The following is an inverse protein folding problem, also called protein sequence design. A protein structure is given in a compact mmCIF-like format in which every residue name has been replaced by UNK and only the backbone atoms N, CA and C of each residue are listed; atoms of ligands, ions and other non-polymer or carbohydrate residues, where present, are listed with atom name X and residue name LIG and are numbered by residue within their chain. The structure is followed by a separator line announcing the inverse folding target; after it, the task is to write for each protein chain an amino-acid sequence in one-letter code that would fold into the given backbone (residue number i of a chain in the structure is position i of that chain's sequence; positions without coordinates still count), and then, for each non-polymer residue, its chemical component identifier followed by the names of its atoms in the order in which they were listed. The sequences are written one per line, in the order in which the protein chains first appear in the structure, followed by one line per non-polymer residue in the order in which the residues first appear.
data_IF_154397706259
#
_entry.id   IF_154397706259
#
_cell.length_a   1.000
_cell.length_b   1.000
_cell.length_c   1.000
_cell.angle_alpha   90.00
_cell.angle_beta   90.00
_cell.angle_gamma   90.00
#
_symmetry.space_group_name_H-M   'P 1'
#
loop_
_entity.id
_entity.type
_entity.pdbx_description
1 polymer ?
#
# COMPACT_ATOMS: atom_id res chain seq x y z
N UNK A 1 23.70 5.56 -10.85
CA UNK A 1 22.83 4.84 -9.91
C UNK A 1 23.72 5.07 -8.42
N UNK A 2 23.39 5.35 -7.81
CA UNK A 2 24.45 5.36 -6.64
C UNK A 2 25.49 4.81 -5.91
N UNK A 3 26.58 4.86 -5.37
CA UNK A 3 27.17 3.54 -4.74
C UNK A 3 26.10 2.40 -4.17
N UNK A 4 26.65 1.05 -4.20
CA UNK A 4 26.04 0.25 -3.13
C UNK A 4 26.35 0.72 -2.10
N UNK A 5 25.10 0.38 -1.10
CA UNK A 5 24.59 0.42 0.80
C UNK A 5 24.29 -0.87 1.24
N UNK A 6 24.79 -0.68 2.16
CA UNK A 6 23.67 -1.86 3.34
C UNK A 6 22.80 -0.93 3.79
N UNK A 7 21.27 -1.48 3.27
CA UNK A 7 20.01 -0.31 4.09
C UNK A 7 19.38 -1.37 4.52
N UNK A 8 18.49 -0.96 6.00
CA UNK A 8 17.73 -1.68 6.25
C UNK A 8 15.91 -1.06 5.23
N UNK A 9 14.78 -2.01 5.22
CA UNK A 9 13.91 -1.75 4.83
C UNK A 9 13.08 -0.55 5.60
N UNK A 10 12.82 0.03 6.64
CA UNK A 10 12.68 1.10 7.06
C UNK A 10 13.58 2.57 6.71
N UNK A 11 15.15 2.28 6.43
CA UNK A 11 15.40 3.10 6.11
C UNK A 11 15.15 3.55 4.56
N UNK A 12 15.60 2.21 4.02
CA UNK A 12 14.46 2.47 2.36
C UNK A 12 13.41 3.22 2.26
N UNK A 13 12.44 3.10 2.79
CA UNK A 13 11.03 3.87 2.71
C UNK A 13 11.24 5.42 3.15
N UNK A 14 11.76 5.98 4.03
CA UNK A 14 11.76 7.05 4.16
C UNK A 14 13.33 7.81 2.87
N UNK A 15 14.34 7.18 2.67
CA UNK A 15 14.56 7.22 1.61
C UNK A 15 13.76 7.67 -0.17
N UNK A 16 13.12 6.70 -0.34
CA UNK A 16 11.88 7.06 -1.09
C UNK A 16 10.83 7.93 -0.84
N UNK A 17 10.71 7.85 0.27
CA UNK A 17 10.09 9.10 0.59
C UNK A 17 10.49 10.77 0.30
N UNK A 18 11.61 10.46 0.78
CA UNK A 18 12.48 12.08 0.72
C UNK A 18 12.78 12.23 -1.42
N UNK A 19 13.44 11.05 -1.58
CA UNK A 19 13.16 11.24 -3.04
C UNK A 19 12.07 11.49 -3.87
N UNK A 20 10.90 11.33 -3.41
CA UNK A 20 10.12 11.60 -3.96
C UNK A 20 9.12 12.43 -3.66
N UNK A 21 10.01 13.86 -2.60
CA UNK A 21 9.32 14.88 -2.65
C UNK A 21 8.39 15.16 -1.21
N UNK A 22 8.79 14.23 -0.73
CA UNK A 22 7.87 14.50 0.98
C UNK A 22 8.99 15.42 1.67
N UNK A 23 8.26 15.84 2.10
CA UNK A 23 8.77 17.27 2.96
C UNK A 23 8.20 17.46 5.16
N UNK A 24 6.94 16.66 4.70
CA UNK A 24 6.36 16.69 5.70
C UNK A 24 5.99 15.41 6.38
N UNK A 25 6.62 15.27 7.37
CA UNK A 25 6.29 13.82 8.22
C UNK A 25 5.55 14.28 9.81
N UNK A 26 4.38 13.37 10.07
CA UNK A 26 4.11 13.48 11.52
C UNK A 26 3.62 12.25 12.21
N UNK A 27 4.26 11.94 12.92
CA UNK A 27 3.76 10.56 13.55
C UNK A 27 3.71 10.09 15.38
N UNK A 28 3.47 8.91 15.65
CA UNK A 28 4.00 9.33 16.89
C UNK A 28 4.69 7.49 16.87
N UNK A 29 6.01 7.24 17.65
CA UNK A 29 6.61 6.34 17.69
C UNK A 29 5.97 5.17 18.47
N UNK A 30 6.83 3.90 17.11
CA UNK A 30 5.81 2.61 17.13
C UNK A 30 6.62 1.44 16.72
N UNK A 31 7.51 0.74 17.25
CA UNK A 31 7.76 -0.50 17.08
C UNK A 31 6.93 -1.19 15.85
N UNK A 32 7.15 -2.12 14.31
CA UNK A 32 8.86 -1.91 13.67
C UNK A 32 8.77 -0.80 12.63
N UNK A 33 8.20 0.52 13.27
CA UNK A 33 8.44 1.31 12.24
C UNK A 33 9.01 2.84 12.85
N UNK A 34 9.62 2.44 13.59
CA UNK A 34 10.82 3.80 14.37
C UNK A 34 11.44 4.12 13.56
N UNK A 35 12.34 3.32 12.75
CA UNK A 35 13.42 3.84 12.12
C UNK A 35 13.08 4.25 10.97
N UNK A 36 12.05 4.48 10.22
CA UNK A 36 11.41 5.44 9.57
C UNK A 36 11.16 6.77 9.93
N UNK A 37 10.69 6.68 10.99
CA UNK A 37 10.72 7.96 12.07
C UNK A 37 11.74 8.39 12.21
N UNK A 38 12.98 8.00 12.94
CA UNK A 38 14.09 8.58 13.20
C UNK A 38 14.81 9.12 11.97
N UNK A 39 14.56 7.98 10.92
CA UNK A 39 15.64 8.31 9.58
C UNK A 39 14.77 9.82 8.81
N UNK A 40 13.72 9.76 8.85
CA UNK A 40 13.11 11.15 9.31
C UNK A 40 13.53 12.69 10.06
N UNK A 41 13.58 12.03 11.00
CA UNK A 41 13.39 13.35 11.99
C UNK A 41 15.05 13.62 11.53
N UNK A 42 16.17 13.06 11.08
CA UNK A 42 17.48 13.32 10.99
C UNK A 42 17.48 13.63 9.37
N UNK A 43 16.75 13.01 8.35
CA UNK A 43 17.45 13.63 7.02
C UNK A 43 16.27 14.95 5.86
N UNK A 44 15.12 14.51 6.88
CA UNK A 44 13.95 15.35 6.22
C UNK A 44 14.28 16.95 6.04
N UNK A 45 15.08 17.56 7.98
CA UNK A 45 15.25 19.00 7.90
C UNK A 45 16.52 19.26 6.58
N UNK A 46 17.24 18.65 6.42
CA UNK A 46 18.39 18.11 5.40
C UNK A 46 18.18 18.64 4.00
N UNK A 47 17.00 18.44 3.48
CA UNK A 47 15.93 18.94 2.47
C UNK A 47 15.10 19.46 2.55
N UNK A 48 15.16 20.53 3.31
CA UNK A 48 14.25 21.54 3.65
C UNK A 48 12.80 21.04 3.99
N UNK A 49 12.38 20.01 4.86
CA UNK A 49 11.24 19.50 5.04
C UNK A 49 11.04 20.09 6.54
N UNK A 50 9.70 18.86 7.16
CA UNK A 50 9.52 19.27 8.94
C UNK A 50 9.27 17.77 9.29
N UNK A 51 9.96 17.10 10.78
CA UNK A 51 9.42 16.51 10.93
C UNK A 51 8.85 16.74 12.31
N UNK A 52 7.89 16.09 12.76
CA UNK A 52 7.03 16.43 14.33
C UNK A 52 6.65 15.08 14.58
N UNK A 53 7.21 15.02 16.30
CA UNK A 53 6.30 14.14 16.87
C UNK A 53 4.96 14.39 17.15
N UNK A 54 4.12 13.64 17.28
CA UNK A 54 3.19 14.42 17.99
C UNK A 54 2.94 13.12 19.02
N UNK A 55 1.51 13.60 19.76
CA UNK A 55 1.47 12.78 21.54
C UNK A 55 0.50 11.28 21.06
N UNK A 56 0.30 11.25 19.70
CA UNK A 56 -0.69 9.94 19.39
C UNK A 56 -0.81 9.45 18.67
N UNK A 57 -1.64 8.68 17.53
CA UNK A 57 -0.92 8.46 16.05
C UNK A 57 -2.97 8.94 15.32
N UNK A 58 -3.53 9.76 15.98
CA UNK A 58 -4.57 10.45 16.09
C UNK A 58 -3.82 11.98 15.46
N UNK A 59 -3.37 12.73 16.55
CA UNK A 59 -3.04 13.91 15.73
C UNK A 59 -1.65 13.79 15.13
N UNK A 60 -0.60 12.49 15.20
CA UNK A 60 0.05 12.64 14.46
C UNK A 60 -0.60 12.17 12.43
N UNK A 61 -1.84 11.86 12.80
CA UNK A 61 -2.58 11.89 11.38
C UNK A 61 -3.00 13.45 10.78
N UNK A 62 -3.68 14.00 12.24
CA UNK A 62 -3.94 15.16 12.16
C UNK A 62 -3.40 16.02 11.62
N UNK A 63 -2.12 16.52 11.66
CA UNK A 63 -0.72 17.23 11.30
C UNK A 63 -0.33 17.06 9.62
N UNK A 64 -0.41 15.60 9.71
CA UNK A 64 0.04 15.38 8.45
C UNK A 64 -1.05 15.80 6.98
N UNK A 65 -2.32 15.19 7.35
CA UNK A 65 -3.83 15.70 6.36
C UNK A 65 -3.21 17.80 6.76
N UNK A 66 -3.36 18.12 8.08
CA UNK A 66 -3.36 19.54 7.72
C UNK A 66 -1.85 20.01 6.93
N UNK A 67 -0.69 19.61 6.81
CA UNK A 67 0.14 19.66 5.76
C UNK A 67 -0.28 19.68 4.73
N UNK A 68 -0.78 18.24 3.84
CA UNK A 68 -1.43 18.35 2.96
C UNK A 68 -1.79 18.86 2.30
N UNK A 69 -3.20 19.57 3.06
CA UNK A 69 -3.76 20.65 2.85
C UNK A 69 -3.10 22.05 2.60
N UNK A 70 -1.91 22.41 2.81
CA UNK A 70 -1.20 23.37 3.13
C UNK A 70 -0.28 23.26 1.92
N UNK A 71 -0.15 21.95 0.97
CA UNK A 71 0.42 21.89 -0.39
C UNK A 71 1.48 20.79 -0.15
N UNK A 72 1.89 20.64 0.97
CA UNK A 72 3.40 19.90 1.38
C UNK A 72 2.97 17.97 0.71
N UNK A 73 4.05 17.84 -0.04
CA UNK A 73 3.75 15.69 -0.01
C UNK A 73 4.37 15.17 1.75
N UNK A 74 3.21 14.39 2.03
CA UNK A 74 3.27 13.68 3.06
C UNK A 74 3.68 12.65 3.65
N UNK A 75 4.15 11.52 4.73
CA UNK A 75 4.47 10.99 5.28
C UNK A 75 3.65 10.72 6.67
N UNK A 76 3.01 9.66 7.40
CA UNK A 76 2.91 9.11 8.54
C UNK A 76 3.51 7.69 8.23
N UNK A 77 4.49 6.93 9.86
CA UNK A 77 4.55 5.89 9.67
C UNK A 77 3.79 5.28 10.76
N UNK A 78 3.36 3.58 10.95
CA UNK A 78 2.84 3.16 11.85
C UNK A 78 3.08 1.31 11.74
N UNK A 79 2.25 0.78 12.80
CA UNK A 79 1.95 -0.33 12.96
C UNK A 79 0.36 -0.66 13.49
N UNK A 80 -0.51 -2.09 13.50
CA UNK A 80 -1.15 -2.03 13.27
C UNK A 80 -2.50 -1.47 14.57
N UNK A 81 -1.72 -1.43 15.94
CA UNK A 81 -2.58 -0.30 16.91
C UNK A 81 -2.21 1.23 16.34
N UNK A 82 -1.36 1.40 16.26
CA UNK A 82 -1.38 3.10 15.61
C UNK A 82 -2.63 3.38 14.33
N UNK A 83 -2.28 1.77 13.19
CA UNK A 83 -2.96 2.10 12.31
C UNK A 83 -5.11 1.89 12.33
N UNK A 84 -5.26 1.58 13.32
CA UNK A 84 -6.34 0.92 13.60
C UNK A 84 -6.87 2.87 14.53
N UNK A 85 -5.98 3.35 14.88
CA UNK A 85 -6.54 4.57 15.37
C UNK A 85 -6.62 6.17 14.07
N UNK A 86 -5.92 5.32 13.25
CA UNK A 86 -5.81 6.73 12.02
C UNK A 86 -7.04 6.16 11.28
N UNK A 87 -7.68 5.31 11.38
CA UNK A 87 -9.28 4.95 10.49
C UNK A 87 -9.97 5.79 10.15
N UNK A 88 -10.69 6.52 10.98
CA UNK A 88 -11.38 7.50 11.13
C UNK A 88 -10.87 8.90 9.85
N UNK A 89 -9.69 9.42 10.29
CA UNK A 89 -8.66 10.02 9.66
C UNK A 89 -8.53 9.80 8.27
N UNK A 90 -8.02 8.20 8.21
CA UNK A 90 -8.04 7.77 6.46
C UNK A 90 -9.05 7.98 5.66
N UNK A 91 -10.60 7.21 6.77
CA UNK A 91 -11.69 7.54 5.96
C UNK A 91 -11.97 9.54 5.82
N UNK A 92 -11.84 10.55 6.32
CA UNK A 92 -11.65 11.79 5.99
C UNK A 92 -10.77 11.94 5.04
N UNK A 93 -9.70 11.77 4.67
CA UNK A 93 -8.86 12.07 3.86
C UNK A 93 -9.54 11.47 2.16
N UNK A 94 -9.94 9.80 2.63
CA UNK A 94 -10.77 9.88 1.21
C UNK A 94 -11.57 10.59 0.68
N UNK A 95 -12.22 11.20 1.68
CA UNK A 95 -13.74 11.97 1.70
C UNK A 95 -13.46 13.22 1.01
N UNK A 96 -12.22 13.79 1.53
CA UNK A 96 -11.73 15.53 0.77
C UNK A 96 -10.59 14.87 0.09
N UNK A 97 -10.71 13.89 -0.18
CA UNK A 97 -9.79 13.85 -0.99
C UNK A 97 -8.00 14.22 -1.13
N UNK A 98 -7.39 14.08 0.26
CA UNK A 98 -6.25 14.70 0.59
C UNK A 98 -5.28 13.35 0.71
N UNK A 99 -4.10 13.77 -0.58
CA UNK A 99 -2.81 12.85 -0.66
C UNK A 99 -2.17 12.69 0.80
N UNK A 100 -1.92 11.50 1.14
CA UNK A 100 -1.06 10.75 2.31
C UNK A 100 -0.60 9.81 1.75
N UNK A 101 0.53 9.49 1.79
CA UNK A 101 1.35 7.90 2.28
C UNK A 101 1.09 7.79 3.61
N UNK A 102 0.52 6.41 3.97
CA UNK A 102 0.75 5.43 5.18
C UNK A 102 1.54 4.33 5.26
N UNK A 103 2.35 4.65 5.99
CA UNK A 103 3.06 3.32 6.09
C UNK A 103 2.36 2.46 7.27
N UNK A 104 2.14 1.17 6.61
CA UNK A 104 2.09 0.10 7.80
C UNK A 104 2.67 -0.43 8.15
N UNK A 105 3.54 -1.05 8.97
CA UNK A 105 5.14 -2.17 9.36
C UNK A 105 3.98 -2.63 9.78
N UNK A 106 3.36 -3.80 9.38
CA UNK A 106 2.68 -4.59 9.99
C UNK A 106 3.76 -5.86 11.24
N UNK A 107 2.86 -6.12 12.77
CA UNK A 107 3.58 -6.93 13.29
C UNK A 107 2.39 -7.67 13.95
N UNK A 108 2.62 -8.87 14.99
CA UNK A 108 1.39 -9.45 15.51
C UNK A 108 0.69 -8.90 16.06
N UNK A 109 -0.43 -8.85 16.11
CA UNK A 109 -1.75 -8.64 16.90
C UNK A 109 -2.78 -9.90 17.27
N UNK A 110 -3.99 -9.82 17.58
CA UNK A 110 -4.71 -8.45 17.76
C UNK A 110 -3.79 -7.66 18.82
N UNK A 111 -4.74 -6.20 19.23
CA UNK A 111 -3.88 -5.20 20.18
C UNK A 111 -3.17 -5.05 20.60
N UNK A 112 -2.35 -5.20 21.58
CA UNK A 112 -0.67 -5.06 21.72
C UNK A 112 0.23 -5.92 20.75
N UNK A 113 -0.55 -7.20 20.61
CA UNK A 113 0.07 -8.66 20.32
C UNK A 113 1.55 -8.84 20.52
N UNK A 114 2.60 -8.90 19.63
CA UNK A 114 4.22 -9.21 19.92
C UNK A 114 4.57 -7.95 18.95
N UNK A 115 5.34 -7.04 19.34
CA UNK A 115 5.36 -6.10 19.41
C UNK A 115 7.20 -6.32 18.05
N UNK A 116 7.79 -7.09 18.08
CA UNK A 116 9.08 -7.30 17.57
C UNK A 116 8.67 -8.93 16.49
N UNK A 117 7.67 -9.35 16.71
CA UNK A 117 7.06 -10.33 16.15
C UNK A 117 6.54 -10.32 14.34
N UNK A 118 7.17 -10.89 13.24
CA UNK A 118 6.19 -10.69 11.76
C UNK A 118 4.87 -11.04 11.89
N UNK A 119 3.93 -10.75 10.83
CA UNK A 119 2.85 -10.58 11.00
C UNK A 119 2.24 -9.73 9.55
N UNK A 120 1.71 -10.64 8.98
CA UNK A 120 0.91 -10.16 7.83
C UNK A 120 -0.84 -9.84 7.93
N UNK A 121 -0.97 -9.40 9.19
CA UNK A 121 -2.91 -9.71 9.76
C UNK A 121 -3.28 -8.40 9.50
N UNK A 122 -2.74 -7.24 8.68
CA UNK A 122 -3.89 -5.80 8.42
C UNK A 122 -3.88 -5.86 7.34
N UNK A 123 -3.96 -6.57 6.03
CA UNK A 123 -4.32 -6.87 4.46
C UNK A 123 -5.77 -6.29 4.56
N UNK A 124 -6.83 -6.96 5.15
CA UNK A 124 -8.30 -6.62 5.30
C UNK A 124 -8.14 -4.94 6.07
N UNK A 125 -7.90 -5.27 7.39
CA UNK A 125 -7.55 -3.33 7.65
C UNK A 125 -7.57 -2.47 6.80
N UNK A 126 -6.36 -2.57 6.17
CA UNK A 126 -5.94 -1.62 4.88
C UNK A 126 -6.77 -1.44 3.95
N UNK A 127 -7.90 -1.80 3.99
CA UNK A 127 -9.14 -2.04 2.57
C UNK A 127 -10.46 -1.18 3.23
N UNK A 128 -11.04 -2.02 4.41
CA UNK A 128 -12.03 -1.91 5.44
C UNK A 128 -11.80 -1.51 6.68
N UNK A 129 -10.96 -1.12 7.39
CA UNK A 129 -10.63 -0.56 8.53
C UNK A 129 -11.35 0.56 9.12
N UNK A 130 -11.83 1.42 7.59
CA UNK A 130 -12.27 2.36 8.13
C UNK A 130 -13.86 2.48 7.88
N UNK A 131 -14.69 3.45 7.83
CA UNK A 131 -15.93 3.17 8.00
C UNK A 131 -16.85 3.89 6.33
N UNK A 132 -17.79 3.61 5.86
CA UNK A 132 -18.35 3.94 4.87
C UNK A 132 -17.71 3.13 3.75
N UNK A 133 -18.17 3.64 2.17
CA UNK A 133 -17.31 3.49 1.03
C UNK A 133 -16.84 3.89 0.25
N UNK A 134 -15.21 3.44 -0.08
CA UNK A 134 -14.51 4.25 -0.27
C UNK A 134 -13.31 3.11 -1.27
N UNK A 135 -12.86 3.45 -2.05
CA UNK A 135 -11.41 2.92 -2.80
C UNK A 135 -10.41 2.87 -1.78
N UNK A 136 -9.14 2.18 -2.10
CA UNK A 136 -8.30 1.87 -1.36
C UNK A 136 -7.01 1.85 -2.50
N UNK A 137 -5.67 1.90 -1.92
CA UNK A 137 -4.80 1.78 -3.11
C UNK A 137 -3.67 1.45 -1.93
N UNK A 138 -3.38 -0.35 -2.32
CA UNK A 138 -2.27 -0.77 -1.10
C UNK A 138 -1.28 -1.74 -1.83
N UNK A 139 0.17 -0.88 -1.59
CA UNK A 139 1.26 -1.69 -2.31
C UNK A 139 2.17 -2.38 -1.15
N UNK A 140 2.83 -3.26 -1.48
CA UNK A 140 3.11 -4.25 -0.42
C UNK A 140 4.58 -4.84 -0.90
N UNK A 141 5.74 -4.20 -0.63
CA UNK A 141 6.95 -4.49 -0.65
C UNK A 141 7.84 -5.76 -0.44
N UNK A 142 8.15 -6.22 -1.35
CA UNK A 142 9.53 -7.61 -0.57
C UNK A 142 10.88 -7.96 -0.20
N UNK A 143 11.28 -6.14 -1.10
CA UNK A 143 12.43 -6.42 -0.91
C UNK A 143 12.91 -4.61 -0.47
N UNK A 144 14.43 -4.95 0.21
CA UNK A 144 14.56 -3.01 0.73
C UNK A 144 14.70 -2.31 -0.45
N UNK A 145 15.26 -3.02 -1.60
CA UNK A 145 15.16 -1.69 -3.01
C UNK A 145 13.87 -1.82 -3.08
N UNK A 146 13.05 -2.87 -3.63
CA UNK A 146 11.65 -2.84 -3.74
C UNK A 146 10.83 -1.26 -2.69
N UNK A 147 11.32 -1.34 -1.13
CA UNK A 147 10.74 -0.83 -0.45
C UNK A 147 10.99 0.90 -0.74
N UNK A 148 11.79 1.21 -1.77
CA UNK A 148 12.26 2.44 -1.85
C UNK A 148 11.21 2.85 -3.29
N UNK A 149 11.31 1.90 -4.25
CA UNK A 149 10.40 1.66 -5.12
C UNK A 149 8.67 1.98 -5.24
N UNK A 150 8.91 1.14 -4.55
CA UNK A 150 7.27 0.73 -4.08
C UNK A 150 6.80 2.09 -3.10
N UNK A 151 7.40 3.35 -2.27
CA UNK A 151 7.55 4.04 -1.81
C UNK A 151 7.28 5.16 -3.00
N UNK A 152 8.48 5.64 -3.56
CA UNK A 152 7.85 6.48 -4.38
C UNK A 152 6.88 6.30 -5.02
N UNK A 153 6.43 5.30 -5.87
CA UNK A 153 5.44 5.21 -6.19
C UNK A 153 4.08 5.44 -5.35
N UNK A 154 4.20 5.32 -4.28
CA UNK A 154 3.12 5.56 -3.26
C UNK A 154 2.98 6.89 -2.81
N UNK A 155 3.60 7.70 -3.03
CA UNK A 155 3.78 9.64 -2.96
C UNK A 155 2.85 9.73 -4.11
N UNK A 156 3.70 9.12 -5.12
CA UNK A 156 3.01 9.52 -7.09
C UNK A 156 1.66 9.09 -6.75
N UNK A 157 1.36 8.40 -6.53
CA UNK A 157 -0.16 7.80 -6.79
C UNK A 157 -1.26 8.33 -5.70
N UNK A 158 -0.17 8.73 -4.17
CA UNK A 158 -1.20 9.80 -3.47
C UNK A 158 -1.69 10.80 -4.14
N UNK A 159 -0.94 11.66 -4.51
CA UNK A 159 -0.79 12.96 -5.50
C UNK A 159 -1.32 13.04 -6.71
N UNK A 160 -1.52 11.79 -7.50
CA UNK A 160 -1.98 11.11 -8.89
C UNK A 160 -3.40 11.74 -8.60
N UNK A 161 -3.85 10.97 -7.46
CA UNK A 161 -5.47 10.06 -7.58
C UNK A 161 -6.06 10.73 -6.24
N UNK A 162 -5.00 11.97 -5.42
CA UNK A 162 -6.25 11.96 -4.52
C UNK A 162 -6.43 11.53 -3.70
N UNK A 163 -5.85 10.80 -2.98
CA UNK A 163 -6.33 9.65 -2.15
C UNK A 163 -5.25 9.34 -0.77
N UNK A 164 -5.67 8.79 0.03
CA UNK A 164 -4.95 7.66 0.93
C UNK A 164 -4.16 7.22 0.10
N UNK A 165 -3.06 6.68 -0.05
CA UNK A 165 -2.19 5.12 -0.07
C UNK A 165 -1.10 4.81 1.77
N UNK A 166 -1.73 3.74 1.08
CA UNK A 166 -1.06 2.71 2.19
C UNK A 166 -0.04 2.05 1.76
N UNK A 167 1.57 1.79 1.98
CA UNK A 167 2.57 0.78 1.72
C UNK A 167 2.56 0.44 3.18
N UNK A 168 2.15 -1.18 2.36
CA UNK A 168 1.71 -2.35 3.48
C UNK A 168 3.08 -3.20 3.48
N UNK A 169 4.17 -2.44 4.45
CA UNK A 169 5.23 -3.47 5.08
C UNK A 169 4.96 -4.75 5.71
N UNK A 170 5.29 -5.86 5.91
CA UNK A 170 5.90 -6.61 7.46
C UNK A 170 6.98 -6.28 8.45
N UNK A 171 7.00 -6.73 9.40
CA UNK A 171 8.49 -6.76 10.17
C UNK A 171 9.42 -6.86 9.74
N UNK A 172 9.47 -8.04 8.56
CA UNK A 172 10.19 -8.93 8.39
C UNK A 172 11.37 -7.99 6.67
N UNK A 173 10.56 -7.43 6.46
CA UNK A 173 10.86 -6.18 5.15
C UNK A 173 11.27 -4.82 5.74
N UNK A 174 10.41 -4.62 6.71
CA UNK A 174 11.57 -3.34 7.54
C UNK A 174 12.24 -3.10 7.81
N UNK A 175 12.76 -4.67 8.70
CA UNK A 175 13.98 -5.32 9.51
C UNK A 175 14.89 -5.33 8.91
N UNK A 176 14.44 -6.16 7.36
CA UNK A 176 15.58 -6.80 6.52
C UNK A 176 16.71 -5.94 6.16
N UNK A 177 17.89 -6.11 5.95
CA UNK A 177 18.97 -5.44 5.54
C UNK A 177 19.59 -5.54 3.83
N UNK A 178 19.96 -5.58 3.33
CA UNK A 178 20.44 -5.51 1.81
C UNK A 178 21.47 -4.93 1.07
N UNK A 179 22.02 -5.23 0.32
CA UNK A 179 23.00 -4.20 -0.26
C UNK A 179 22.26 -4.03 -1.32
N UNK A 180 22.10 -2.39 -1.39
CA UNK A 180 20.95 -1.70 -2.22
C UNK A 180 22.03 -0.89 -2.96
N UNK A 181 21.54 -0.90 -4.27
CA UNK A 181 21.89 0.46 -5.01
C UNK A 181 20.45 1.18 -5.54
N UNK A 182 20.83 2.60 -5.41
CA UNK A 182 19.41 3.09 -5.34
C UNK A 182 19.56 4.37 -6.58
N UNK A 183 18.36 4.81 -7.51
CA UNK A 183 18.83 5.35 -8.65
C UNK A 183 19.05 6.62 -8.15
N UNK A 184 19.89 7.72 -9.08
CA UNK A 184 20.35 8.96 -9.13
C UNK A 184 19.02 9.67 -8.73
N UNK A 185 18.98 10.52 -8.04
CA UNK A 185 17.62 12.09 -7.93
C UNK A 185 17.07 12.30 -9.53
N UNK A 186 17.97 12.18 -10.04
CA UNK A 186 17.30 13.01 -11.17
C UNK A 186 16.73 11.89 -12.31
N UNK A 187 17.10 10.71 -12.36
CA UNK A 187 16.15 9.40 -13.16
C UNK A 187 15.21 8.74 -11.79
N UNK A 188 14.61 9.37 -10.95
CA UNK A 188 13.63 8.85 -10.14
C UNK A 188 12.29 9.86 -10.87
N UNK A 189 11.12 8.94 -11.03
CA UNK A 189 9.80 10.29 -11.70
C UNK A 189 9.11 10.47 -10.21
N UNK A 190 9.14 11.72 -10.05
CA UNK A 190 8.10 12.63 -8.97
C UNK A 190 6.95 12.92 -9.85
N UNK A 191 6.03 12.89 -9.27
CA UNK A 191 4.56 13.04 -10.10
C UNK A 191 4.37 14.86 -8.97
N UNK A 192 4.16 15.99 -9.91
CA UNK A 192 4.12 16.98 -9.54
C UNK A 192 2.43 17.08 -9.31
N UNK A 193 1.87 17.39 -7.95
CA UNK A 193 0.72 17.95 -8.04
C UNK A 193 0.09 18.77 -8.84
N UNK A 194 -1.04 18.34 -9.65
CA UNK A 194 -1.85 19.79 -10.45
C UNK A 194 -2.76 20.81 -9.27
N UNK A 195 -2.52 22.10 -10.16
CA UNK A 195 -2.80 23.06 -9.32
C UNK A 195 -4.16 23.43 -10.12
N UNK A 196 -4.94 24.30 -9.79
CA UNK A 196 -6.12 24.82 -10.33
C UNK A 196 -5.81 25.76 -11.61
N UNK A 197 -5.99 25.30 -12.46
CA UNK A 197 -5.96 26.55 -13.76
C UNK A 197 -7.08 27.76 -13.63
N UNK A 198 -8.14 27.63 -13.13
CA UNK A 198 -8.85 28.90 -13.21
C UNK A 198 -8.89 29.41 -11.64
N UNK A 199 -9.35 31.00 -11.94
CA UNK A 199 -9.33 31.74 -10.50
C UNK A 199 -10.92 31.39 -10.02
N UNK A 200 -11.53 31.92 -9.13
CA UNK A 200 -12.61 32.27 -8.68
C UNK A 200 -13.70 32.54 -9.43
N UNK A 201 -13.36 33.67 -10.05
CA UNK A 201 -14.22 34.62 -10.66
C UNK A 201 -14.36 33.91 -12.18
N UNK A 202 -13.38 33.27 -13.06
CA UNK A 202 -13.79 32.13 -14.06
C UNK A 202 -14.49 30.93 -13.48
N UNK A 203 -14.83 30.77 -12.37
CA UNK A 203 -15.80 29.42 -11.85
C UNK A 203 -15.00 28.29 -11.82
N UNK A 204 -14.09 28.39 -10.71
CA UNK A 204 -13.13 27.57 -9.91
C UNK A 204 -14.30 26.93 -9.02
N UNK A 205 -14.48 25.26 -9.03
CA UNK A 205 -14.65 24.80 -8.48
C UNK A 205 -13.87 23.81 -7.76
N UNK A 206 -13.58 23.71 -6.61
CA UNK A 206 -12.35 22.80 -5.88
C UNK A 206 -12.45 21.31 -6.35
N UNK A 207 -13.45 20.64 -6.22
CA UNK A 207 -13.93 19.33 -6.33
C UNK A 207 -14.41 19.16 -7.66
N UNK A 208 -14.46 20.08 -8.52
CA UNK A 208 -14.81 19.51 -9.94
C UNK A 208 -13.97 18.72 -10.41
N UNK A 209 -13.93 17.49 -11.01
CA UNK A 209 -12.93 16.88 -11.67
C UNK A 209 -12.43 17.01 -12.98
N UNK A 210 -12.00 16.81 -13.34
CA UNK A 210 -11.12 16.37 -14.99
C UNK A 210 -11.39 15.07 -15.25
N UNK A 211 -11.10 14.90 -16.33
CA UNK A 211 -11.40 14.33 -17.46
C UNK A 211 -10.91 12.88 -16.52
N UNK A 212 -9.60 12.64 -16.17
CA UNK A 212 -9.31 11.44 -15.11
C UNK A 212 -9.99 11.25 -13.64
N UNK A 213 -11.30 12.13 -13.55
CA UNK A 213 -12.07 12.34 -12.18
C UNK A 213 -10.99 12.24 -11.34
N UNK A 214 -10.20 13.10 -11.12
CA UNK A 214 -9.26 13.59 -9.47
C UNK A 214 -9.42 15.29 -9.62
N UNK A 215 -9.95 15.97 -8.80
CA UNK A 215 -10.15 17.29 -8.84
C UNK A 215 -8.69 18.04 -8.69
N UNK A 216 -9.10 19.27 -9.03
CA UNK A 216 -7.24 20.02 -7.75
C UNK A 216 -7.79 21.22 -7.21
N UNK A 217 -8.45 20.72 -6.01
CA UNK A 217 -8.60 21.69 -4.92
C UNK A 217 -7.26 22.29 -5.02
N UNK A 218 -6.81 23.52 -4.60
CA UNK A 218 -5.47 24.33 -4.11
C UNK A 218 -5.34 24.42 -2.69
N UNK A 219 -4.32 24.76 -2.50
CA UNK A 219 -3.47 24.33 -1.10
C UNK A 219 -3.52 25.48 -0.25
N UNK A 220 -4.05 25.67 1.15
CA UNK A 220 -4.03 26.76 1.79
C UNK A 220 -2.89 27.69 1.47
N UNK A 221 -3.02 29.13 1.78
CA UNK A 221 -2.46 29.74 1.66
C UNK A 221 -2.10 30.28 0.20
N UNK A 222 -2.68 29.81 -0.83
CA UNK A 222 -2.14 29.86 -2.37
C UNK A 222 -3.14 30.89 -3.32
N UNK A 223 -4.05 31.37 -2.10
CA UNK A 223 -5.00 32.84 -2.26
C UNK A 223 -6.61 32.44 -2.94
N UNK A 224 -6.62 31.25 -2.86
CA UNK A 224 -7.94 30.46 -2.97
C UNK A 224 -8.56 30.50 -1.97
N UNK A 225 -10.28 30.32 -1.47
CA UNK A 225 -10.84 30.63 -0.50
C UNK A 225 -11.76 29.16 -0.80
N UNK A 226 -11.39 28.00 -0.76
CA UNK A 226 -12.02 26.22 -0.34
C UNK A 226 -12.45 26.03 0.95
N UNK A 227 -13.42 25.43 1.10
CA UNK A 227 -13.73 24.49 1.82
C UNK A 227 -13.62 23.21 2.02
N UNK A 228 -12.85 22.57 3.32
CA UNK A 228 -12.85 20.99 2.88
C UNK A 228 -13.42 20.66 4.16
N UNK A 229 -14.42 19.53 3.79
CA UNK A 229 -15.13 18.94 5.13
C UNK A 229 -14.79 17.32 4.83
N UNK A 230 -15.19 16.69 5.86
CA UNK A 230 -15.72 15.04 5.80
C UNK A 230 -17.08 14.67 5.19
N UNK A 231 -18.07 15.73 5.04
CA UNK A 231 -19.32 15.69 4.92
C UNK A 231 -19.40 15.26 3.20
N UNK A 232 -19.97 14.43 2.52
CA UNK A 232 -20.21 14.42 1.49
C UNK A 232 -20.98 15.66 0.85
N UNK A 233 -20.32 16.57 -0.18
CA UNK A 233 -20.07 17.87 -0.29
C UNK A 233 -20.38 17.65 -2.15
N UNK A 234 -20.80 18.64 -2.67
CA UNK A 234 -20.78 19.52 -4.32
C UNK A 234 -19.36 19.60 -4.54
N UNK A 235 -19.44 19.95 -5.83
CA UNK A 235 -18.18 20.06 -6.16
C UNK A 235 -17.50 21.83 -6.03
N UNK A 236 -18.59 22.57 -5.19
CA UNK A 236 -17.94 23.66 -5.13
C UNK A 236 -17.40 23.55 -2.82
N UNK A 237 -17.36 21.45 -2.92
CA UNK A 237 -16.90 21.91 -1.45
C UNK A 237 -17.98 22.29 -0.31
N UNK A 238 -19.37 22.48 -0.26
CA UNK A 238 -20.15 22.39 0.76
C UNK A 238 -20.64 21.38 0.36
N UNK A 239 -21.22 21.08 2.07
CA UNK A 239 -21.60 19.98 2.48
C UNK A 239 -23.22 20.01 1.77
N UNK A 240 -23.66 18.82 1.40
CA UNK A 240 -24.93 18.50 0.47
C UNK A 240 -25.79 17.25 1.00
N UNK A 241 -26.78 17.39 0.98
CA UNK A 241 -27.90 15.81 1.77
C UNK A 241 -28.55 15.65 0.80
N UNK A 242 -27.86 15.93 -0.40
CA UNK A 242 -28.90 14.95 -1.70
C UNK A 242 -28.40 14.21 -2.63
N UNK A 243 -29.67 13.20 -2.67
CA UNK A 243 -29.50 11.86 -2.51
C UNK A 243 -28.59 11.69 -3.79
N UNK A 244 -28.61 12.48 -5.09
CA UNK A 244 -27.89 12.21 -6.72
C UNK A 244 -26.68 12.90 -6.25
N UNK A 245 -26.22 13.93 -5.31
CA UNK A 245 -24.79 14.52 -4.97
C UNK A 245 -24.56 12.92 -4.19
N UNK A 246 -24.70 12.67 -3.35
CA UNK A 246 -24.17 11.36 -2.77
C UNK A 246 -23.32 10.59 -3.60
N UNK A 247 -24.71 10.11 -4.51
CA UNK A 247 -24.36 9.14 -5.44
C UNK A 247 -23.42 9.46 -5.95
N UNK A 248 -23.38 10.46 -7.22
CA UNK A 248 -22.19 11.14 -7.87
C UNK A 248 -21.26 10.90 -7.10
N UNK A 249 -21.06 11.34 -5.62
CA UNK A 249 -19.53 11.65 -5.16
C UNK A 249 -19.21 10.23 -5.05
N UNK A 250 -19.92 9.18 -4.47
CA UNK A 250 -19.59 7.93 -4.07
C UNK A 250 -18.82 7.08 -5.22
N UNK A 251 -20.19 7.03 -6.26
CA UNK A 251 -19.39 6.86 -7.41
C UNK A 251 -18.55 7.26 -8.13
N UNK A 252 -18.10 8.52 -8.18
CA UNK A 252 -16.53 9.16 -9.03
C UNK A 252 -15.49 8.68 -7.76
N UNK A 253 -15.87 8.90 -6.95
CA UNK A 253 -14.46 7.91 -5.94
C UNK A 253 -14.09 6.89 -6.44
N UNK A 254 -14.98 5.85 -6.20
CA UNK A 254 -14.66 4.35 -6.70
C UNK A 254 -14.05 4.16 -7.86
N UNK A 255 -14.67 4.91 -9.58
CA UNK A 255 -14.83 5.43 -10.56
C UNK A 255 -13.23 5.46 -11.01
N UNK A 256 -12.45 7.09 -10.36
CA UNK A 256 -11.43 7.12 -10.28
C UNK A 256 -10.12 5.97 -10.19
N UNK A 257 -10.46 5.04 -9.07
CA UNK A 257 -9.44 4.24 -8.91
C UNK A 257 -9.57 3.05 -10.01
N UNK A 258 -11.42 2.83 -10.14
CA UNK A 258 -11.21 1.80 -11.03
C UNK A 258 -10.41 2.14 -12.61
N UNK A 259 -10.96 3.18 -13.18
CA UNK A 259 -10.20 3.27 -14.53
C UNK A 259 -9.29 3.49 -14.51
N UNK A 260 -8.42 3.66 -13.51
CA UNK A 260 -6.74 3.38 -13.01
C UNK A 260 -6.10 1.62 -12.55
N UNK A 261 -7.09 0.87 -12.52
CA UNK A 261 -6.88 -0.53 -12.21
C UNK A 261 -5.57 -0.82 -12.72
N UNK A 262 -5.66 -1.25 -14.24
CA UNK A 262 -5.00 -2.11 -14.87
C UNK A 262 -3.57 -1.24 -14.87
N UNK A 263 -3.52 0.22 -14.48
CA UNK A 263 -2.01 1.05 -13.82
C UNK A 263 -1.48 0.83 -12.86
N UNK A 264 -2.44 1.19 -11.83
CA UNK A 264 -2.23 0.49 -10.16
C UNK A 264 -1.41 -1.08 -9.91
N UNK A 265 -2.11 -1.51 -10.60
CA UNK A 265 -2.17 -3.24 -10.48
C UNK A 265 -0.71 -3.87 -10.97
N UNK A 266 0.39 -4.08 -9.85
CA UNK A 266 1.84 -4.76 -9.73
C UNK A 266 1.86 -6.17 -9.31
N UNK A 267 2.65 -6.85 -10.37
CA UNK A 267 2.73 -8.29 -9.98
C UNK A 267 3.85 -8.86 -11.14
N UNK A 268 4.16 -9.97 -10.43
CA UNK A 268 5.06 -10.80 -10.72
C UNK A 268 4.96 -12.31 -11.46
N UNK A 269 5.20 -12.71 -12.49
CA UNK A 269 4.96 -14.13 -12.74
C UNK A 269 6.85 -14.70 -12.65
N UNK A 270 6.66 -15.92 -12.32
CA UNK A 270 8.06 -16.49 -12.03
C UNK A 270 7.60 -18.28 -12.37
N UNK A 271 8.29 -18.47 -13.81
CA UNK A 271 8.34 -20.03 -13.85
C UNK A 271 6.04 -20.69 -14.26
N UNK A 272 5.74 -19.93 -14.72
CA UNK A 272 4.08 -20.08 -14.75
C UNK A 272 4.04 -20.23 -16.27
N UNK A 273 4.93 -20.33 -17.47
CA UNK A 273 4.75 -20.84 -18.62
C UNK A 273 4.29 -22.17 -18.94
N UNK A 274 4.96 -23.24 -18.04
CA UNK A 274 4.69 -24.55 -18.00
C UNK A 274 3.85 -25.03 -16.45
N UNK A 275 3.62 -23.99 -15.71
CA UNK A 275 3.29 -24.27 -14.44
C UNK A 275 1.98 -25.20 -14.48
N UNK A 276 1.66 -26.17 -13.41
CA UNK A 276 0.29 -26.91 -13.64
C UNK A 276 0.05 -26.94 -11.62
N UNK A 277 0.78 -25.92 -11.19
CA UNK A 277 0.28 -25.62 -9.86
C UNK A 277 0.88 -24.35 -9.75
N UNK A 278 0.02 -23.65 -8.94
CA UNK A 278 1.09 -21.82 -8.67
C UNK A 278 1.00 -21.56 -6.99
N UNK A 279 1.89 -20.80 -6.61
CA UNK A 279 2.24 -20.14 -5.10
C UNK A 279 1.46 -18.73 -5.82
N UNK A 280 0.72 -18.19 -4.79
CA UNK A 280 0.31 -17.03 -4.63
C UNK A 280 0.79 -16.55 -3.88
N UNK A 281 1.86 -15.20 -3.33
CA UNK A 281 1.93 -14.52 -2.23
C UNK A 281 2.66 -12.90 -2.02
N UNK A 282 2.49 -12.31 -1.12
CA UNK A 282 2.89 -10.77 -1.28
C UNK A 282 4.18 -10.78 -0.05
N UNK A 283 4.56 -9.76 0.02
CA UNK A 283 5.41 -9.13 1.12
C UNK A 283 6.55 -10.48 1.23
N UNK A 284 6.62 -9.93 2.35
CA UNK A 284 8.52 -10.65 3.39
C UNK A 284 7.79 -12.41 3.12
N UNK A 285 6.94 -12.66 2.74
CA UNK A 285 6.99 -14.13 2.42
C UNK A 285 6.86 -14.46 0.97
N UNK A 286 6.69 -13.91 0.56
CA UNK A 286 6.92 -14.20 -0.96
C UNK A 286 8.29 -14.32 -1.10
N UNK A 287 9.13 -13.84 -0.67
CA UNK A 287 10.97 -14.34 -0.73
C UNK A 287 11.29 -15.81 -0.74
N UNK A 288 10.19 -16.14 1.10
CA UNK A 288 10.80 -17.56 1.04
C UNK A 288 9.79 -18.53 0.45
N UNK A 289 8.92 -18.05 -0.23
CA UNK A 289 8.17 -18.81 -1.13
C UNK A 289 8.72 -18.70 -2.58
N UNK A 290 9.29 -17.93 -2.92
CA UNK A 290 10.16 -18.05 -4.24
C UNK A 290 11.51 -18.72 -4.34
N UNK A 291 11.57 -18.81 -3.03
CA UNK A 291 13.35 -19.98 -2.98
C UNK A 291 12.02 -21.40 -3.08
N UNK A 292 11.60 -21.61 -2.09
CA UNK A 292 10.49 -23.11 -1.97
C UNK A 292 10.23 -23.49 -3.54
N UNK A 293 9.88 -22.50 -4.10
CA UNK A 293 9.37 -22.44 -5.85
C UNK A 293 10.52 -23.26 -6.75
N UNK A 294 11.49 -22.08 -7.09
CA UNK A 294 12.88 -22.52 -7.10
C UNK A 294 13.25 -23.96 -7.07
N UNK A 295 12.85 -24.45 -5.63
CA UNK A 295 13.81 -26.08 -5.01
C UNK A 295 12.71 -26.94 -6.11
N UNK A 296 11.53 -26.67 -5.79
CA UNK A 296 10.68 -27.87 -6.39
C UNK A 296 10.22 -27.54 -7.51
N UNK A 297 10.80 -26.74 -8.51
CA UNK A 297 11.27 -26.36 -9.72
C UNK A 297 12.76 -27.42 -10.02
N UNK A 298 13.73 -28.06 -9.22
CA UNK A 298 14.48 -27.83 -9.32
C UNK A 298 14.11 -29.92 -8.97
N UNK A 299 13.80 -30.29 -8.13
CA UNK A 299 12.85 -31.53 -8.44
C UNK A 299 12.01 -31.96 -9.54
N UNK A 300 12.01 -31.09 -10.59
CA UNK A 300 10.75 -31.12 -11.61
C UNK A 300 9.33 -31.04 -11.40
N UNK A 301 9.31 -30.46 -10.23
CA UNK A 301 7.67 -30.11 -10.12
C UNK A 301 7.29 -28.99 -10.35
N UNK A 302 6.30 -28.97 -11.82
CA UNK A 302 5.88 -27.79 -12.65
C UNK A 302 5.07 -26.40 -11.66
N UNK A 303 5.46 -26.10 -11.06
CA UNK A 303 5.06 -25.06 -9.90
C UNK A 303 5.49 -23.87 -10.52
N UNK A 304 4.79 -23.05 -10.72
CA UNK A 304 4.86 -21.37 -10.73
C UNK A 304 4.33 -20.91 -9.49
N UNK A 305 5.07 -19.36 -10.01
CA UNK A 305 4.74 -18.12 -8.28
C UNK A 305 4.10 -16.99 -9.27
N UNK A 306 3.38 -16.69 -8.47
CA UNK A 306 2.73 -15.06 -8.60
C UNK A 306 2.90 -14.36 -7.87
N UNK A 307 3.75 -13.52 -7.41
CA UNK A 307 4.25 -12.36 -6.48
C UNK A 307 2.98 -11.38 -6.25
N UNK A 308 2.05 -10.92 -5.62
CA UNK A 308 1.24 -9.28 -5.76
C UNK A 308 1.58 -8.10 -4.75
N UNK A 309 2.55 -7.16 -5.93
CA UNK A 309 2.80 -6.26 -5.32
C UNK A 309 1.19 -4.93 -4.76
N UNK A 310 0.92 -4.86 -5.69
CA UNK A 310 -0.54 -4.70 -5.28
C UNK A 310 -1.48 -5.32 -4.81
N UNK A 311 -1.72 -5.08 -3.68
CA UNK A 311 -2.65 -5.58 -2.51
C UNK A 311 -3.90 -5.37 -3.05
N UNK A 312 -4.48 -3.64 -2.66
CA UNK A 312 -5.61 -3.30 -3.08
C UNK A 312 -5.26 -1.99 -4.20
N UNK A 313 -6.15 -1.84 -5.74
CA UNK A 313 -7.32 -2.61 -6.29
C UNK A 313 -6.78 -4.41 -6.28
N UNK A 314 -7.92 -4.93 -6.28
CA UNK A 314 -7.27 -6.40 -5.91
C UNK A 314 -6.97 -6.94 -7.46
N UNK A 315 -6.14 -7.94 -7.78
CA UNK A 315 -5.53 -8.08 -8.96
C UNK A 315 -6.64 -9.25 -9.44
N UNK A 316 -7.92 -8.79 -9.78
CA UNK A 316 -8.77 -10.02 -9.91
C UNK A 316 -8.59 -10.92 -11.66
N UNK A 317 -8.32 -10.02 -12.63
CA UNK A 317 -8.01 -10.19 -14.07
C UNK A 317 -6.61 -11.22 -13.84
N UNK A 318 -5.62 -10.91 -13.00
CA UNK A 318 -4.60 -11.69 -12.71
C UNK A 318 -4.96 -13.13 -12.15
N UNK A 319 -5.55 -13.36 -11.07
CA UNK A 319 -5.59 -14.72 -9.83
C UNK A 319 -6.65 -15.58 -11.21
N UNK A 320 -8.20 -14.90 -11.66
CA UNK A 320 -8.92 -15.17 -13.06
C UNK A 320 -8.01 -16.11 -13.52
N UNK A 321 -7.22 -15.27 -14.80
CA UNK A 321 -5.96 -16.00 -15.16
C UNK A 321 -4.99 -17.31 -15.61
N UNK A 322 -4.77 -17.08 -14.42
CA UNK A 322 -4.22 -18.23 -13.31
C UNK A 322 -4.69 -19.31 -13.17
N UNK A 323 -5.83 -19.01 -12.07
CA UNK A 323 -6.75 -20.15 -12.16
C UNK A 323 -7.24 -21.27 -13.25
N UNK A 324 -7.08 -20.19 -14.26
CA UNK A 324 -7.82 -21.22 -15.42
C UNK A 324 -6.68 -22.25 -16.40
N UNK A 325 -5.71 -21.92 -15.50
CA UNK A 325 -4.13 -22.91 -16.04
C UNK A 325 -3.84 -23.93 -15.15
N UNK A 326 -3.95 -23.60 -14.30
CA UNK A 326 -3.28 -24.37 -12.79
C UNK A 326 -4.50 -25.30 -12.18
N UNK A 327 -4.13 -26.60 -11.67
CA UNK A 327 -4.73 -27.40 -10.99
C UNK A 327 -5.20 -26.97 -9.73
N UNK A 328 -4.20 -26.16 -9.18
CA UNK A 328 -4.61 -25.59 -7.66
C UNK A 328 -3.33 -24.44 -7.40
N UNK A 329 -4.39 -23.20 -6.78
CA UNK A 329 -3.26 -22.53 -6.07
C UNK A 329 -2.74 -22.23 -4.77
N UNK A 330 -1.56 -22.68 -4.02
CA UNK A 330 -1.48 -22.68 -3.09
C UNK A 330 -0.77 -21.03 -2.12
N UNK A 331 -1.58 -20.44 -1.46
CA UNK A 331 -1.43 -19.37 -0.68
C UNK A 331 -0.71 -19.25 0.64
N UNK A 332 0.29 -19.39 0.73
CA UNK A 332 1.53 -19.22 2.27
C UNK A 332 1.12 -17.55 2.46
N UNK A 333 0.44 -17.26 3.75
CA UNK A 333 -0.10 -16.07 4.89
C UNK A 333 0.72 -16.09 6.19
N UNK A 334 1.35 -15.02 6.40
CA UNK A 334 1.94 -14.60 7.87
C UNK A 334 0.56 -14.39 8.85
N UNK A 335 -1.04 -14.69 8.52
CA UNK A 335 -1.79 -14.66 8.80
C UNK A 335 -3.03 -15.63 9.00
N UNK A 336 -4.05 -15.61 9.56
CA UNK A 336 -5.13 -16.98 9.36
C UNK A 336 -6.09 -16.74 8.35
N UNK A 337 -5.36 -16.45 7.06
CA UNK A 337 -6.03 -15.88 5.60
C UNK A 337 -6.98 -15.32 5.60
N UNK A 338 -5.97 -13.92 5.13
CA UNK A 338 -6.87 -13.01 4.29
C UNK A 338 -6.96 -12.66 2.93
N UNK A 339 -5.88 -12.84 2.31
CA UNK A 339 -5.81 -12.98 0.98
C UNK A 339 -6.12 -13.54 -0.20
N UNK A 340 -6.05 -15.29 0.42
CA UNK A 340 -6.89 -16.04 -0.12
C UNK A 340 -7.83 -16.06 -0.13
N UNK A 341 -8.84 -15.71 0.71
CA UNK A 341 -10.34 -15.50 0.26
C UNK A 341 -10.96 -14.63 -0.87
N UNK A 342 -9.71 -13.41 -1.27
CA UNK A 342 -10.15 -12.82 -2.58
C UNK A 342 -10.03 -13.28 -3.60
N UNK A 343 -8.08 -14.44 -3.30
CA UNK A 343 -7.63 -15.01 -4.40
C UNK A 343 -8.94 -16.30 -4.47
N UNK A 344 -9.78 -16.31 -3.27
CA UNK A 344 -10.51 -17.87 -3.62
C UNK A 344 -12.04 -17.25 -4.95
N UNK A 345 -12.00 -16.18 -4.37
CA UNK A 345 -13.50 -14.83 -4.79
C UNK A 345 -13.01 -14.77 -6.74
N UNK A 346 -11.71 -14.18 -6.72
CA UNK A 346 -11.39 -14.01 -8.24
C UNK A 346 -10.95 -15.66 -9.17
N UNK A 347 -10.66 -16.72 -8.09
CA UNK A 347 -10.26 -17.93 -9.04
C UNK A 347 -11.92 -18.47 -8.99
N UNK A 348 -12.81 -17.94 -8.78
CA UNK A 348 -14.31 -18.20 -9.00
C UNK A 348 -14.49 -19.79 -9.49
N UNK A 349 -13.91 -20.71 -8.47
CA UNK A 349 -14.37 -22.02 -8.43
C UNK A 349 -13.20 -23.09 -10.03
N UNK A 350 -12.75 -22.33 -10.61
CA UNK A 350 -11.89 -22.87 -11.68
C UNK A 350 -10.61 -23.14 -11.05
N UNK A 351 -10.40 -22.87 -10.34
CA UNK A 351 -9.29 -24.61 -9.51
C UNK A 351 -9.25 -24.34 -7.71
N UNK A 352 -8.43 -25.42 -7.30
CA UNK A 352 -8.47 -25.44 -5.66
C UNK A 352 -7.56 -24.18 -5.20
N UNK A 353 -8.19 -23.50 -4.36
CA UNK A 353 -7.20 -22.70 -3.47
C UNK A 353 -6.68 -23.24 -1.96
N UNK A 354 -5.68 -23.27 -1.66
CA UNK A 354 -5.10 -23.99 0.12
C UNK A 354 -4.71 -22.90 0.26
N UNK A 355 -4.68 -22.70 1.60
CA UNK A 355 -4.19 -21.25 2.67
C UNK A 355 -3.42 -22.44 3.34
N UNK A 356 -1.93 -21.54 3.05
CA UNK A 356 -0.84 -22.31 4.34
C UNK A 356 -0.78 -21.19 5.43
N UNK A 357 -1.32 -21.18 6.17
CA UNK A 357 -1.06 -19.94 7.43
C UNK A 357 -0.40 -20.35 7.93
N UNK A 358 0.48 -19.12 8.54
CA UNK A 358 1.05 -19.49 9.77
C UNK A 358 1.16 -17.68 10.62
N UNK A 359 0.93 -18.35 11.94
CA UNK A 359 0.33 -17.01 12.86
C UNK A 359 0.83 -17.12 14.26
N UNK A 360 2.39 -18.41 14.27
CA UNK A 360 2.70 -18.44 15.42
C UNK A 360 3.94 -17.42 15.70
N UNK A 361 4.13 -16.34 15.27
CA UNK A 361 5.62 -15.44 15.26
C UNK A 361 6.40 -15.90 14.34
N UNK A 362 6.64 -17.22 14.27
CA UNK A 362 7.83 -17.57 13.46
C UNK A 362 8.14 -17.31 11.51
N UNK A 363 8.83 -16.82 10.81
CA UNK A 363 9.13 -16.75 9.92
C UNK A 363 9.02 -18.12 8.92
N UNK A 364 8.31 -18.42 7.90
CA UNK A 364 8.54 -19.72 7.37
C UNK A 364 9.86 -19.88 6.65
N UNK A 365 10.19 -20.94 6.63
CA UNK A 365 10.98 -21.75 5.97
C UNK A 365 11.04 -21.65 4.79
N UNK A 366 11.84 -21.94 3.13
CA UNK A 366 11.78 -22.60 2.37
C UNK A 366 11.27 -24.16 2.25
N UNK A 367 11.72 -25.06 3.54
CA UNK A 367 11.33 -26.28 3.27
C UNK A 367 9.77 -26.34 4.07
N UNK A 368 9.68 -25.63 4.61
CA UNK A 368 7.78 -26.13 4.77
C UNK A 368 6.77 -25.66 3.84
N UNK A 369 7.01 -24.49 2.63
CA UNK A 369 6.26 -24.16 1.90
C UNK A 369 6.46 -25.52 0.98
N UNK A 370 7.70 -25.51 0.41
CA UNK A 370 8.18 -26.88 -0.11
C UNK A 370 7.47 -28.22 -0.19
N UNK A 371 6.72 -28.65 1.47
CA UNK A 371 6.77 -29.62 1.27
C UNK A 371 5.04 -29.57 1.42
N UNK A 372 4.38 -28.42 1.18
CA UNK A 372 3.14 -28.05 0.75
C UNK A 372 2.92 -28.34 -0.64
N UNK A 373 4.02 -27.78 -1.04
CA UNK A 373 4.39 -27.68 -2.67
C UNK A 373 4.11 -29.41 -3.62
N UNK A 374 5.19 -30.04 -2.67
CA UNK A 374 5.25 -31.61 -2.98
C UNK A 374 3.59 -32.31 -2.67
N UNK A 375 2.92 -31.75 -1.41
CA UNK A 375 1.62 -32.01 -1.45
C UNK A 375 0.52 -32.04 -1.98
N UNK A 376 0.28 -30.88 -3.02
CA UNK A 376 -0.56 -30.55 -4.07
C UNK A 376 -0.07 -31.80 -5.53
N UNK A 377 1.07 -32.26 -5.95
CA UNK A 377 1.13 -32.98 -6.65
C UNK A 377 0.31 -34.74 -5.88
N UNK A 378 0.58 -35.14 -5.26
CA UNK A 378 0.47 -36.14 -4.26
C UNK A 378 -0.90 -36.47 -4.27
N UNK A 379 -1.64 -35.13 -3.81
CA UNK A 379 -3.11 -35.45 -3.33
C UNK A 379 -4.56 -36.51 -4.82
N UNK A 380 -4.09 -36.84 -5.70
CA UNK A 380 -4.70 -37.59 -7.03
C UNK A 380 -4.92 -38.90 -6.58
N UNK A 381 -4.92 -39.22 -5.36
CA UNK A 381 -4.59 -40.96 -5.07
C UNK A 381 -5.75 -41.23 -4.01
#
# INVERSE_FOLDING_TARGET
MTDMKLMQGNEACAAGAIAAGVRFFGGYPITPSTEIAETMAKDLPAVGGHFIQMEDEIGGMGVVLGAALAGQKVLTATSGPGFSLKQELIGYAACAEIPVVIVDVQRVGPSTGQPTSPSQGDVMQARWGTHGDHPMIVLSPWSVRETFDATVMAVNYAERFRTPVILLMDEIVGHLRENVQLPEQEKIDVYTRRQPTKTREQGYQPYKPEADLVPNPAAFGTGYRIHVTGLVHDYTGFPSGSPAVTEEFIDRLHKKIAIAQDEITHYDEFFMEDAEYAVVSYGGVARTAYEAVQQARRQGIKVGMVRLMTIWPFADKVIEKIAGKVKSILVPELNYGQLVNEIKRAANGQCEVKLLAKYNTEIFTPEEILSEIEKLQGGSK
#
